data_IF_853397507023
#
_entry.id   IF_853397507023
#
_cell.length_a   1.000
_cell.length_b   1.000
_cell.length_c   1.000
_cell.angle_alpha   90.00
_cell.angle_beta   90.00
_cell.angle_gamma   90.00
#
_symmetry.space_group_name_H-M   'P 1'
#
loop_
_entity.id
_entity.type
_entity.pdbx_description
1 polymer ?
#
# COMPACT_ATOMS: atom_id res chain seq x y z
N UNK A 1 -24.32 -48.82 -3.45
CA UNK A 1 -25.27 -47.73 -2.84
C UNK A 1 -26.43 -48.23 -3.75
N UNK A 2 -27.60 -48.65 -3.33
CA UNK A 2 -28.91 -49.20 -3.64
C UNK A 2 -29.51 -47.86 -4.20
N UNK A 3 -30.02 -47.61 -5.28
CA UNK A 3 -31.05 -46.52 -5.71
C UNK A 3 -32.22 -46.28 -5.32
N UNK A 4 -32.28 -45.76 -4.31
CA UNK A 4 -33.64 -44.89 -3.81
C UNK A 4 -34.02 -44.91 -4.63
N UNK A 5 -35.62 -45.61 -4.96
CA UNK A 5 -36.77 -45.04 -6.23
C UNK A 5 -37.49 -43.73 -5.83
N UNK A 6 -37.38 -42.68 -6.58
CA UNK A 6 -37.99 -41.17 -6.27
C UNK A 6 -39.40 -41.12 -5.77
N UNK A 7 -39.92 -42.39 -5.90
CA UNK A 7 -41.30 -42.31 -5.00
C UNK A 7 -41.55 -43.77 -3.97
N UNK A 8 -40.71 -43.64 -3.32
CA UNK A 8 -40.44 -44.46 -2.40
C UNK A 8 -40.31 -43.63 -1.01
N UNK A 9 -40.66 -44.19 0.25
CA UNK A 9 -40.65 -43.40 1.00
C UNK A 9 -39.17 -42.90 1.74
N UNK A 10 -38.52 -41.97 2.00
CA UNK A 10 -37.33 -41.77 2.03
C UNK A 10 -36.59 -42.23 3.63
N UNK A 11 -34.90 -42.78 3.40
CA UNK A 11 -34.65 -43.39 4.47
C UNK A 11 -34.66 -42.83 5.59
N UNK A 12 -34.07 -41.38 5.75
CA UNK A 12 -34.53 -41.07 6.80
C UNK A 12 -35.43 -40.77 7.85
N UNK A 13 -36.50 -41.74 7.78
CA UNK A 13 -37.52 -42.12 8.13
C UNK A 13 -38.52 -40.43 8.73
N UNK A 14 -38.82 -39.61 8.09
CA UNK A 14 -39.29 -38.56 7.80
C UNK A 14 -40.88 -38.92 6.99
N UNK A 15 -40.84 -40.17 6.56
CA UNK A 15 -42.82 -40.20 6.43
C UNK A 15 -42.97 -39.75 5.33
N UNK A 16 -42.07 -38.77 4.59
CA UNK A 16 -42.27 -38.37 3.15
C UNK A 16 -41.70 -39.53 1.64
N UNK A 17 -41.63 -39.09 0.54
CA UNK A 17 -41.27 -39.89 -0.76
C UNK A 17 -40.20 -39.16 -0.74
N UNK A 18 -39.10 -40.07 -1.31
CA UNK A 18 -37.82 -39.39 -1.36
C UNK A 18 -37.98 -37.92 -2.27
N UNK A 19 -38.31 -38.20 -3.28
CA UNK A 19 -38.64 -36.62 -4.14
C UNK A 19 -39.10 -35.84 -3.63
N UNK A 20 -39.87 -35.43 -2.06
CA UNK A 20 -39.97 -34.54 -1.80
C UNK A 20 -39.50 -34.30 0.00
N UNK A 21 -38.30 -34.98 0.03
CA UNK A 21 -37.46 -35.42 1.04
C UNK A 21 -36.00 -34.93 0.78
N UNK A 22 -35.33 -35.86 0.97
CA UNK A 22 -34.12 -35.80 0.87
C UNK A 22 -33.10 -35.63 -0.19
N UNK A 23 -34.38 -36.28 -1.52
CA UNK A 23 -34.07 -36.30 -2.75
C UNK A 23 -34.37 -34.71 -3.05
N UNK A 24 -35.05 -34.14 -2.60
CA UNK A 24 -35.51 -32.41 -3.30
C UNK A 24 -34.37 -31.78 -3.12
N UNK A 25 -33.43 -31.78 -1.90
CA UNK A 25 -32.14 -31.30 -1.39
C UNK A 25 -30.90 -31.54 -2.50
N UNK A 26 -30.48 -32.73 -2.73
CA UNK A 26 -29.82 -33.39 -4.19
C UNK A 26 -30.27 -32.76 -5.23
N UNK A 27 -31.51 -32.87 -5.28
CA UNK A 27 -31.74 -31.94 -6.85
C UNK A 27 -31.50 -30.36 -6.89
N UNK A 28 -31.87 -29.78 -5.58
CA UNK A 28 -31.48 -28.38 -5.50
C UNK A 28 -29.97 -28.11 -5.91
N UNK A 29 -29.25 -28.91 -5.04
CA UNK A 29 -27.48 -28.86 -5.55
C UNK A 29 -26.94 -29.26 -6.57
N UNK A 30 -27.83 -29.91 -7.58
CA UNK A 30 -27.94 -30.03 -9.30
C UNK A 30 -27.97 -28.72 -9.93
N UNK A 31 -28.90 -28.06 -9.76
CA UNK A 31 -29.60 -27.00 -10.64
C UNK A 31 -28.17 -26.15 -10.73
N UNK A 32 -27.84 -25.75 -12.15
CA UNK A 32 -27.31 -24.89 -12.26
C UNK A 32 -27.84 -23.68 -12.35
N UNK A 33 -26.92 -22.68 -11.53
CA UNK A 33 -27.36 -21.17 -10.85
C UNK A 33 -28.17 -20.38 -12.65
N UNK A 34 -29.57 -20.51 -12.72
CA UNK A 34 -30.54 -19.96 -13.63
C UNK A 34 -29.25 -18.30 -14.21
N UNK A 35 -28.81 -18.20 -15.56
CA UNK A 35 -28.02 -17.19 -15.68
C UNK A 35 -29.09 -16.35 -15.92
N UNK A 36 -29.40 -15.32 -15.62
CA UNK A 36 -30.57 -14.10 -15.59
C UNK A 36 -29.98 -13.07 -16.84
N UNK A 37 -30.15 -12.78 -17.33
CA UNK A 37 -30.03 -11.71 -18.73
C UNK A 37 -29.97 -10.43 -17.37
N UNK A 38 -28.98 -9.40 -17.50
CA UNK A 38 -28.80 -8.23 -16.74
C UNK A 38 -29.92 -7.44 -17.20
N UNK A 39 -30.91 -7.47 -18.91
CA UNK A 39 -32.09 -6.52 -19.05
C UNK A 39 -33.20 -7.21 -18.54
N UNK A 40 -33.53 -8.68 -18.03
CA UNK A 40 -34.26 -8.96 -17.48
C UNK A 40 -34.57 -9.07 -16.19
N UNK A 41 -33.73 -7.87 -15.68
CA UNK A 41 -33.63 -7.98 -14.18
C UNK A 41 -35.40 -6.69 -14.35
N UNK A 42 -35.90 -6.87 -13.11
CA UNK A 42 -36.56 -5.25 -12.75
C UNK A 42 -35.68 -4.14 -12.46
N UNK A 43 -36.59 -3.29 -13.03
CA UNK A 43 -35.80 -1.82 -13.43
C UNK A 43 -34.85 -1.10 -12.32
N UNK A 44 -35.99 -1.66 -11.27
CA UNK A 44 -35.36 -0.75 -9.75
C UNK A 44 -33.94 -1.76 -9.45
N UNK A 45 -33.46 -2.91 -9.22
CA UNK A 45 -32.48 -3.94 -9.28
C UNK A 45 -31.39 -3.14 -10.44
N UNK A 46 -31.60 -3.06 -11.88
CA UNK A 46 -31.12 -2.83 -12.99
C UNK A 46 -30.14 -1.49 -12.40
N UNK A 47 -31.35 -0.30 -12.05
CA UNK A 47 -30.85 0.73 -11.42
C UNK A 47 -29.74 0.77 -9.77
N UNK A 48 -30.13 -0.27 -8.89
CA UNK A 48 -29.69 -0.30 -7.67
C UNK A 48 -27.94 -1.06 -8.01
N UNK A 49 -27.98 -2.18 -9.12
CA UNK A 49 -26.57 -2.53 -9.39
C UNK A 49 -25.67 -1.84 -10.04
N UNK A 50 -26.56 -0.55 -11.38
CA UNK A 50 -25.87 0.35 -11.65
C UNK A 50 -24.89 1.48 -11.36
N UNK A 51 -25.86 1.92 -9.73
CA UNK A 51 -25.24 2.69 -8.73
C UNK A 51 -24.34 1.99 -7.95
N UNK A 52 -24.80 0.48 -7.78
CA UNK A 52 -23.16 -0.13 -6.49
C UNK A 52 -22.31 -0.27 -7.80
N UNK A 53 -22.27 -0.39 -9.04
CA UNK A 53 -20.94 -0.23 -9.79
C UNK A 53 -20.63 1.29 -10.08
N UNK A 54 -20.88 2.30 -10.17
CA UNK A 54 -20.75 3.54 -10.01
C UNK A 54 -20.42 3.89 -8.87
N UNK A 55 -20.52 3.38 -7.73
CA UNK A 55 -20.08 3.75 -6.08
C UNK A 55 -18.35 3.00 -6.26
N UNK A 56 -18.75 1.64 -6.59
CA UNK A 56 -17.73 1.09 -6.57
C UNK A 56 -16.41 1.51 -7.15
N UNK A 57 -16.54 2.08 -8.62
CA UNK A 57 -15.94 2.57 -9.60
C UNK A 57 -15.12 4.05 -9.15
N UNK A 58 -16.34 4.68 -8.37
CA UNK A 58 -15.75 6.15 -7.50
C UNK A 58 -15.01 5.64 -6.28
N UNK A 59 -15.30 4.50 -5.55
CA UNK A 59 -14.27 4.45 -4.58
C UNK A 59 -13.07 3.88 -4.83
N UNK A 60 -12.93 3.11 -6.18
CA UNK A 60 -11.63 2.42 -6.40
C UNK A 60 -11.25 3.62 -6.85
N UNK A 61 -11.30 4.91 -7.55
CA UNK A 61 -10.65 5.59 -8.22
C UNK A 61 -10.11 6.55 -6.78
N UNK A 62 -10.75 6.69 -5.85
CA UNK A 62 -10.23 7.30 -4.46
C UNK A 62 -9.23 6.60 -3.97
N UNK A 63 -9.07 5.14 -3.83
CA UNK A 63 -8.95 4.59 -2.65
C UNK A 63 -7.59 3.08 -3.59
N UNK A 64 -8.15 3.40 -5.13
CA UNK A 64 -7.41 2.06 -5.57
C UNK A 64 -8.45 0.71 -5.08
N UNK A 65 -7.84 -0.43 -5.49
CA UNK A 65 -7.99 -1.97 -4.91
C UNK A 65 -8.26 -2.31 -3.22
N UNK A 66 -7.72 -1.49 -2.64
CA UNK A 66 -7.74 -1.24 -0.93
C UNK A 66 -8.78 -0.66 -0.55
N UNK A 67 -10.24 -1.60 -0.24
CA UNK A 67 -11.33 -0.78 0.27
C UNK A 67 -11.40 0.12 1.33
N UNK A 68 -11.83 1.69 1.11
CA UNK A 68 -12.08 2.65 1.79
C UNK A 68 -12.25 1.57 3.52
N UNK A 69 -11.86 2.39 4.57
CA UNK A 69 -12.56 2.17 5.59
C UNK A 69 -13.50 1.55 5.92
N UNK A 70 -13.82 0.23 5.67
CA UNK A 70 -15.37 -0.44 6.34
C UNK A 70 -16.42 -0.13 7.31
N UNK A 71 -16.60 0.99 7.58
CA UNK A 71 -17.12 1.28 8.81
C UNK A 71 -18.85 1.42 9.08
N UNK A 72 -19.28 1.09 10.34
CA UNK A 72 -20.61 1.39 10.37
C UNK A 72 -20.64 1.97 12.12
N UNK A 73 -21.81 2.36 12.46
CA UNK A 73 -21.91 2.67 14.11
C UNK A 73 -23.14 1.72 14.30
N UNK A 74 -22.98 1.40 15.57
CA UNK A 74 -23.87 0.43 16.26
C UNK A 74 -23.44 0.95 17.82
N UNK A 75 -25.07 1.22 18.42
CA UNK A 75 -25.19 1.72 19.92
C UNK A 75 -24.07 1.85 20.51
N UNK A 76 -23.87 3.22 19.70
CA UNK A 76 -22.88 4.37 20.01
C UNK A 76 -21.20 3.66 20.02
N UNK A 77 -20.95 2.67 18.67
CA UNK A 77 -19.79 2.18 18.78
C UNK A 77 -19.52 2.71 17.56
N UNK A 78 -18.26 3.23 16.98
CA UNK A 78 -17.52 3.06 15.76
C UNK A 78 -17.03 1.42 15.33
N UNK A 79 -17.86 0.88 14.35
CA UNK A 79 -17.11 -0.42 14.44
C UNK A 79 -16.52 -0.41 12.65
N UNK A 80 -15.10 -0.83 12.59
CA UNK A 80 -14.53 -1.10 11.48
C UNK A 80 -14.59 -2.52 11.07
N UNK A 81 -14.10 -3.07 9.92
CA UNK A 81 -13.78 -3.90 9.47
C UNK A 81 -12.00 -4.16 8.71
N UNK A 82 -11.47 -5.32 9.51
CA UNK A 82 -9.89 -5.16 8.68
C UNK A 82 -9.59 -6.75 8.70
N UNK A 83 -10.05 -7.38 7.37
CA UNK A 83 -9.84 -8.59 6.52
C UNK A 83 -11.00 -9.20 7.10
N UNK A 84 -10.39 -9.82 7.91
CA UNK A 84 -11.69 -11.17 8.98
C UNK A 84 -12.19 -11.07 10.40
N UNK A 85 -11.56 -9.65 10.87
CA UNK A 85 -11.52 -9.35 12.20
C UNK A 85 -12.62 -7.75 11.95
N UNK A 86 -12.60 -7.69 13.03
CA UNK A 86 -13.60 -6.36 13.33
C UNK A 86 -13.07 -5.71 15.24
N UNK A 87 -12.94 -4.81 14.42
CA UNK A 87 -12.85 -3.46 15.38
C UNK A 87 -13.46 -2.38 16.03
N UNK A 88 -13.75 -2.29 17.32
CA UNK A 88 -15.12 -1.16 17.59
C UNK A 88 -14.59 -0.04 18.89
N UNK A 89 -14.78 0.98 18.84
CA UNK A 89 -14.17 1.77 19.82
C UNK A 89 -15.50 3.26 19.65
N UNK A 90 -16.03 3.69 20.97
CA UNK A 90 -16.78 4.61 21.04
C UNK A 90 -16.37 6.08 20.29
N UNK A 91 -14.72 6.34 20.62
CA UNK A 91 -14.21 7.55 20.57
C UNK A 91 -13.43 7.46 19.15
N UNK A 92 -13.80 6.57 18.25
CA UNK A 92 -13.09 6.35 16.70
C UNK A 92 -14.70 7.44 16.03
N UNK A 93 -14.42 9.03 16.02
CA UNK A 93 -14.93 10.10 15.35
C UNK A 93 -14.68 9.97 13.81
N UNK A 94 -13.67 9.65 13.40
CA UNK A 94 -12.62 10.49 12.42
C UNK A 94 -11.83 8.62 12.11
N UNK A 95 -11.78 8.36 10.40
CA UNK A 95 -10.37 7.70 10.05
C UNK A 95 -8.76 7.77 10.88
N UNK A 96 -8.67 8.78 11.27
CA UNK A 96 -7.33 9.14 11.97
C UNK A 96 -7.48 8.66 13.40
N UNK A 97 -8.54 8.66 14.03
CA UNK A 97 -8.64 8.47 15.39
C UNK A 97 -8.61 6.81 15.74
N UNK A 98 -9.14 6.24 14.46
CA UNK A 98 -9.14 4.50 14.26
C UNK A 98 -7.74 4.01 13.71
N UNK A 99 -7.22 4.94 12.69
CA UNK A 99 -5.84 4.03 12.60
C UNK A 99 -4.64 4.44 13.60
N UNK A 100 -4.75 5.49 14.42
CA UNK A 100 -3.84 6.10 15.39
C UNK A 100 -3.93 4.82 16.86
N UNK A 101 -4.67 4.58 17.00
CA UNK A 101 -5.53 3.28 17.58
C UNK A 101 -4.83 1.66 17.49
N UNK A 102 -5.21 1.85 15.90
CA UNK A 102 -5.13 0.19 15.39
C UNK A 102 -3.18 0.42 15.45
N UNK A 103 -2.65 1.50 15.12
CA UNK A 103 -1.25 1.69 14.70
C UNK A 103 -0.08 1.06 16.49
N UNK A 104 -0.93 1.93 17.49
CA UNK A 104 -0.26 1.31 18.87
C UNK A 104 -0.43 0.03 18.61
N UNK A 105 -2.13 -0.76 18.36
CA UNK A 105 -2.14 -2.17 18.94
C UNK A 105 -1.02 -2.82 18.02
N UNK A 106 -1.61 -2.80 16.76
CA UNK A 106 -0.30 -3.51 16.33
C UNK A 106 1.28 -3.12 16.25
N UNK A 107 1.91 -2.28 16.71
CA UNK A 107 3.01 -2.26 17.05
C UNK A 107 3.33 -2.63 18.59
N UNK A 108 2.34 -3.21 19.28
CA UNK A 108 1.98 -3.55 21.05
C UNK A 108 2.43 -2.46 21.59
N UNK A 109 1.67 -2.10 22.95
CA UNK A 109 1.60 -1.29 23.60
C UNK A 109 2.70 -1.19 24.36
N UNK A 110 3.64 -2.73 24.83
CA UNK A 110 4.65 -2.86 25.22
C UNK A 110 5.88 -2.17 24.73
N UNK A 111 6.18 -2.84 23.39
CA UNK A 111 6.95 -1.62 22.84
C UNK A 111 7.48 0.07 22.76
N UNK A 112 5.90 -0.31 22.45
CA UNK A 112 5.82 1.66 22.35
C UNK A 112 5.76 2.30 23.80
N UNK A 113 5.51 1.51 24.81
CA UNK A 113 5.85 2.34 26.04
C UNK A 113 7.20 2.10 26.64
N UNK A 114 8.21 0.91 25.85
CA UNK A 114 9.48 0.94 26.08
C UNK A 114 10.28 2.34 25.65
N UNK A 115 9.70 2.44 24.31
CA UNK A 115 10.59 3.38 23.56
C UNK A 115 9.93 4.88 24.39
N UNK A 116 8.67 4.89 24.65
CA UNK A 116 8.46 6.58 25.15
C UNK A 116 9.38 7.00 25.91
N UNK A 117 9.83 5.47 27.27
CA UNK A 117 10.76 5.89 28.04
C UNK A 117 12.11 6.20 27.78
N UNK A 118 12.27 6.38 26.49
CA UNK A 118 13.58 7.13 26.38
C UNK A 118 13.79 8.72 26.14
N UNK A 119 14.93 8.70 26.29
CA UNK A 119 14.96 10.52 25.52
C UNK A 119 14.67 10.51 24.52
N UNK A 120 14.31 11.66 24.03
CA UNK A 120 13.31 11.80 22.87
C UNK A 120 13.97 11.73 21.34
N UNK A 121 15.41 11.56 21.40
CA UNK A 121 16.54 11.51 20.25
C UNK A 121 16.84 9.97 20.29
N UNK A 122 17.02 9.32 21.23
CA UNK A 122 17.06 8.17 21.60
C UNK A 122 15.44 7.32 21.34
N UNK A 123 14.64 7.60 20.51
CA UNK A 123 13.52 7.27 20.55
C UNK A 123 13.40 6.25 19.05
N UNK A 124 12.69 5.64 18.91
CA UNK A 124 12.49 5.15 17.57
C UNK A 124 11.64 6.36 17.04
N UNK A 125 11.75 6.16 15.55
CA UNK A 125 11.56 7.21 14.37
C UNK A 125 9.95 7.13 14.70
N UNK A 126 8.88 5.89 14.89
CA UNK A 126 7.55 6.21 14.55
C UNK A 126 7.26 6.81 15.95
N UNK A 127 8.27 6.98 16.98
CA UNK A 127 7.63 7.90 18.30
C UNK A 127 7.75 8.58 18.68
N UNK A 128 8.86 9.23 17.82
CA UNK A 128 9.13 10.60 17.75
C UNK A 128 8.64 11.07 16.70
N UNK A 129 7.86 10.58 15.97
CA UNK A 129 6.69 11.22 14.84
C UNK A 129 5.20 10.92 16.07
N UNK A 130 5.02 9.71 16.71
CA UNK A 130 4.23 9.72 18.01
C UNK A 130 4.23 10.93 18.37
N UNK A 131 5.18 11.51 19.11
CA UNK A 131 5.01 12.59 19.74
C UNK A 131 4.46 14.10 19.35
N UNK A 132 5.33 14.07 18.42
CA UNK A 132 5.01 15.15 17.66
C UNK A 132 4.06 15.24 17.23
N UNK A 133 3.06 13.94 17.15
CA UNK A 133 1.66 14.24 16.31
C UNK A 133 0.48 14.15 17.97
N UNK A 134 1.15 13.86 18.90
CA UNK A 134 0.55 14.31 19.84
C UNK A 134 0.45 15.99 20.24
N UNK A 135 1.45 16.61 20.04
CA UNK A 135 1.60 18.06 20.42
C UNK A 135 0.76 18.89 19.64
N UNK A 136 1.12 18.13 17.44
CA UNK A 136 -0.33 18.87 17.20
C UNK A 136 -1.62 18.89 17.11
N UNK A 137 -1.85 17.59 17.90
CA UNK A 137 -3.26 17.11 18.08
C UNK A 137 -3.37 18.25 19.21
N UNK A 138 -2.95 18.65 19.79
CA UNK A 138 -2.94 18.95 21.27
C UNK A 138 -3.11 20.56 20.95
N UNK A 139 -2.35 21.04 20.19
CA UNK A 139 -2.33 22.96 19.68
C UNK A 139 -3.89 22.35 18.71
N UNK A 140 -4.17 21.90 17.58
CA UNK A 140 -5.23 21.87 17.14
C UNK A 140 -6.44 21.46 17.75
N UNK A 141 -6.59 21.37 18.56
CA UNK A 141 -7.47 21.31 19.35
C UNK A 141 -8.28 21.74 20.16
N UNK A 142 -7.73 22.71 20.45
CA UNK A 142 -7.90 24.08 21.26
C UNK A 142 -8.95 24.41 21.08
N UNK A 143 -9.53 24.53 19.80
CA UNK A 143 -10.67 25.25 19.14
C UNK A 143 -11.08 24.01 18.42
N UNK A 144 -12.90 23.76 18.56
CA UNK A 144 -13.76 22.36 18.42
C UNK A 144 -14.70 22.84 17.85
N UNK A 145 -15.24 22.04 16.71
CA UNK A 145 -16.41 22.42 16.01
C UNK A 145 -17.78 21.80 17.08
N UNK A 146 -18.97 22.14 16.43
CA UNK A 146 -19.81 21.79 17.29
C UNK A 146 -20.02 19.87 18.02
N UNK A 147 -19.55 19.01 16.84
CA UNK A 147 -19.19 17.96 16.74
C UNK A 147 -18.31 17.27 17.67
N UNK A 148 -17.42 18.05 18.49
CA UNK A 148 -15.76 18.46 19.20
C UNK A 148 -14.98 17.52 18.26
N UNK A 149 -15.07 18.69 17.08
CA UNK A 149 -13.82 17.71 15.94
C UNK A 149 -12.94 19.15 15.81
N UNK A 150 -11.81 18.58 15.47
CA UNK A 150 -11.02 19.78 14.75
C UNK A 150 -9.75 19.55 13.92
N UNK A 151 -9.68 20.32 13.34
CA UNK A 151 -8.92 20.45 12.32
C UNK A 151 -7.99 21.18 12.48
N UNK A 152 -6.56 20.93 11.31
CA UNK A 152 -5.25 21.47 11.37
C UNK A 152 -4.52 21.04 9.88
N UNK A 153 -3.02 22.29 9.65
CA UNK A 153 -2.75 21.82 8.39
C UNK A 153 -1.06 20.56 9.02
N UNK A 154 -1.80 19.91 8.35
CA UNK A 154 -0.70 18.45 8.75
C UNK A 154 0.70 18.73 8.35
N UNK A 155 1.42 18.18 9.31
CA UNK A 155 3.06 18.40 9.80
C UNK A 155 3.85 17.27 9.00
N UNK A 156 4.77 17.21 8.64
CA UNK A 156 5.57 16.05 8.05
C UNK A 156 5.77 15.18 9.05
N UNK A 157 5.91 15.47 10.27
CA UNK A 157 5.57 13.73 11.41
C UNK A 157 4.55 13.73 11.27
N UNK A 158 3.12 14.36 11.49
CA UNK A 158 1.63 13.99 11.17
C UNK A 158 1.98 13.11 9.94
N UNK A 159 1.77 13.32 9.00
CA UNK A 159 1.83 13.05 7.62
C UNK A 159 2.90 11.52 7.49
N UNK A 160 3.96 11.53 8.35
CA UNK A 160 4.55 10.33 8.25
C UNK A 160 4.13 9.22 9.29
N UNK A 161 3.26 9.53 10.46
CA UNK A 161 2.80 8.60 11.13
C UNK A 161 1.88 7.82 10.97
N UNK A 162 1.19 8.77 10.33
CA UNK A 162 -0.42 8.72 9.94
C UNK A 162 -0.19 7.21 8.37
N UNK A 163 0.91 7.98 7.39
CA UNK A 163 0.84 6.81 6.53
C UNK A 163 1.47 5.06 6.84
N UNK A 164 1.85 5.51 7.74
CA UNK A 164 2.76 4.19 7.86
C UNK A 164 1.34 3.42 8.52
N UNK A 165 0.51 4.04 9.58
CA UNK A 165 -1.09 3.60 9.75
C UNK A 165 -1.46 3.12 8.91
N UNK A 166 -1.85 3.93 8.27
CA UNK A 166 -2.64 3.54 6.80
C UNK A 166 -1.92 2.46 5.80
N UNK A 167 -0.92 2.37 5.61
CA UNK A 167 0.23 1.12 4.89
C UNK A 167 -0.42 0.04 5.48
N UNK A 168 0.03 -0.08 7.22
CA UNK A 168 -0.05 -1.19 7.61
C UNK A 168 -1.90 -1.90 7.69
N UNK A 169 -2.44 -0.99 7.66
CA UNK A 169 -4.22 -1.32 6.91
C UNK A 169 -4.39 -1.68 6.28
N UNK A 170 -4.17 -1.21 5.30
CA UNK A 170 -3.95 -1.95 3.64
C UNK A 170 -3.23 -3.40 3.86
N UNK A 171 -2.59 -3.62 4.27
CA UNK A 171 -1.81 -4.83 4.33
C UNK A 171 -2.58 -5.59 5.05
N UNK A 172 -2.91 -5.69 6.09
CA UNK A 172 -3.34 -6.24 7.32
C UNK A 172 -4.99 -6.51 6.15
N UNK A 173 -5.77 -5.58 6.24
CA UNK A 173 -7.03 -5.90 4.93
C UNK A 173 -7.16 -7.00 3.98
N UNK A 174 -5.88 -6.92 3.75
CA UNK A 174 -5.99 -7.87 2.66
C UNK A 174 -5.00 -8.99 2.70
N UNK A 175 -4.68 -9.34 4.33
CA UNK A 175 -4.24 -10.29 4.33
C UNK A 175 -2.54 -10.86 4.06
N UNK A 176 -2.39 -9.52 4.06
CA UNK A 176 -0.24 -9.50 3.29
C UNK A 176 -0.09 -9.01 4.23
N UNK A 177 0.08 -8.74 5.71
CA UNK A 177 0.89 -8.31 6.97
C UNK A 177 0.88 -9.34 7.50
N UNK A 178 2.85 -9.24 6.91
CA UNK A 178 3.60 -10.59 8.02
C UNK A 178 4.54 -10.22 9.55
N UNK A 179 3.84 -11.00 10.05
CA UNK A 179 5.00 -10.64 11.37
C UNK A 179 5.95 -10.09 11.41
N UNK A 180 7.20 -10.70 10.51
CA UNK A 180 8.49 -10.38 10.56
C UNK A 180 8.93 -8.67 9.53
N UNK A 181 7.35 -8.17 8.86
CA UNK A 181 8.03 -6.41 8.95
C UNK A 181 7.37 -6.01 9.97
N UNK A 182 6.75 -6.29 11.09
CA UNK A 182 6.35 -5.42 12.05
C UNK A 182 7.89 -5.61 12.93
N UNK A 183 8.12 -6.61 12.85
CA UNK A 183 9.41 -6.84 13.82
C UNK A 183 10.41 -5.50 13.17
N UNK A 184 11.02 -5.85 11.66
CA UNK A 184 11.60 -5.20 10.74
C UNK A 184 11.75 -3.54 11.40
N UNK A 185 10.19 -3.18 11.11
CA UNK A 185 9.84 -2.05 11.29
C UNK A 185 9.76 -1.05 12.78
N UNK A 186 9.67 -2.36 14.11
CA UNK A 186 10.34 -2.04 15.47
C UNK A 186 11.71 -1.73 15.48
N UNK A 187 12.82 -2.34 14.33
CA UNK A 187 14.21 -2.40 14.57
C UNK A 187 14.56 -1.06 14.12
N UNK A 188 15.11 0.20 15.02
CA UNK A 188 15.39 1.09 14.48
C UNK A 188 16.67 1.38 12.72
N UNK A 189 17.74 0.38 13.18
CA UNK A 189 18.69 0.03 12.18
C UNK A 189 17.93 -0.21 10.49
N UNK A 190 16.55 -1.32 10.82
CA UNK A 190 16.60 -1.56 9.64
C UNK A 190 14.89 -0.98 9.06
N UNK A 191 14.22 0.05 9.99
CA UNK A 191 13.47 0.96 10.16
C UNK A 191 13.08 1.73 8.44
N UNK A 192 14.38 2.32 8.18
CA UNK A 192 14.54 2.77 6.99
C UNK A 192 13.65 2.10 5.73
N UNK A 193 14.48 0.85 5.41
CA UNK A 193 14.37 -0.52 4.53
C UNK A 193 12.66 -0.53 4.44
N UNK A 194 12.00 -1.58 5.93
CA UNK A 194 11.10 -2.31 6.11
C UNK A 194 9.71 -0.93 6.00
N UNK A 195 10.15 0.36 6.45
CA UNK A 195 8.98 1.41 5.83
C UNK A 195 9.06 1.41 4.39
N UNK A 196 10.07 1.78 3.87
CA UNK A 196 9.46 1.57 2.44
C UNK A 196 8.79 0.59 1.76
N UNK A 197 9.54 -0.65 1.49
CA UNK A 197 8.81 -2.33 1.49
C UNK A 197 7.45 -1.90 1.75
N UNK A 198 7.04 -1.83 3.25
CA UNK A 198 5.60 -1.38 3.78
C UNK A 198 5.03 -0.53 2.90
N UNK A 199 5.68 0.89 2.27
CA UNK A 199 4.88 1.58 1.68
C UNK A 199 4.79 1.04 -0.15
N UNK A 200 5.62 0.39 -0.64
CA UNK A 200 5.86 -0.19 -2.01
C UNK A 200 4.99 -1.26 -1.49
N UNK A 201 4.46 -2.39 -1.12
CA UNK A 201 3.38 -3.58 -0.51
C UNK A 201 2.18 -2.70 -0.92
N UNK A 202 2.04 -1.40 -0.28
CA UNK A 202 1.05 -0.90 -0.09
C UNK A 202 0.35 -0.40 -1.41
N UNK A 203 1.11 0.08 -1.88
CA UNK A 203 0.88 1.03 -3.46
C UNK A 203 0.50 -0.16 -4.63
N UNK A 204 1.09 -1.24 -4.20
CA UNK A 204 0.84 -2.89 -5.26
C UNK A 204 -0.36 -3.09 -4.99
N UNK A 205 -0.88 -3.27 -3.55
CA UNK A 205 -2.37 -3.64 -3.32
C UNK A 205 -3.38 -2.45 -3.65
N UNK A 206 -3.17 -1.30 -3.36
CA UNK A 206 -3.80 -0.38 -3.79
C UNK A 206 -3.96 0.13 -5.75
N UNK A 207 -2.64 -0.98 -6.04
CA UNK A 207 -2.98 -0.65 -7.47
C UNK A 207 -3.78 -1.73 -8.23
N UNK A 208 -4.31 -3.00 -7.17
CA UNK A 208 -4.89 -4.31 -7.57
C UNK A 208 -3.74 -5.22 -7.96
N UNK A 209 -2.43 -5.14 -7.88
CA UNK A 209 -1.94 -6.62 -7.32
C UNK A 209 -2.25 -7.64 -6.41
N UNK A 210 -2.27 -9.06 -6.71
CA UNK A 210 -1.70 -9.28 -5.33
C UNK A 210 -0.24 -9.53 -5.08
N UNK A 211 0.22 -9.95 -3.90
CA UNK A 211 1.88 -10.04 -3.57
C UNK A 211 2.38 -11.24 -2.57
N UNK A 212 3.30 -11.84 -3.09
CA UNK A 212 4.02 -13.13 -2.21
C UNK A 212 5.26 -12.78 -1.85
N UNK A 213 5.56 -12.20 -0.90
CA UNK A 213 6.86 -12.07 -0.29
C UNK A 213 7.73 -13.28 -0.48
N UNK A 214 9.02 -13.04 -0.85
CA UNK A 214 10.05 -14.11 -1.15
C UNK A 214 10.19 -14.72 0.50
N UNK A 215 10.90 -15.68 0.20
CA UNK A 215 11.20 -16.21 1.64
C UNK A 215 12.99 -16.07 1.81
N UNK A 216 13.34 -15.06 2.48
CA UNK A 216 14.14 -14.08 3.30
C UNK A 216 15.85 -14.82 3.69
N UNK A 217 15.24 -16.12 4.32
CA UNK A 217 15.46 -17.03 5.29
C UNK A 217 16.59 -17.93 3.93
N UNK A 218 16.55 -17.93 2.34
CA UNK A 218 17.58 -18.78 1.50
C UNK A 218 18.23 -18.05 0.81
N UNK A 219 19.72 -18.17 2.03
CA UNK A 219 20.39 -17.81 1.61
C UNK A 219 21.21 -17.95 0.57
N UNK A 220 20.59 -18.98 -0.52
CA UNK A 220 21.42 -20.16 -1.78
C UNK A 220 21.16 -18.85 -2.62
N UNK A 221 20.92 -18.23 -3.12
CA UNK A 221 20.47 -17.56 -4.19
C UNK A 221 20.26 -15.68 -3.86
N UNK A 222 20.32 -14.80 -4.48
CA UNK A 222 19.98 -13.02 -4.13
C UNK A 222 18.48 -12.85 -4.95
N UNK A 223 17.14 -13.08 -4.01
CA UNK A 223 15.92 -13.09 -4.74
C UNK A 223 15.30 -11.48 -4.62
N UNK A 224 14.50 -11.05 -5.53
CA UNK A 224 13.75 -9.68 -4.99
C UNK A 224 12.88 -9.88 -3.65
N UNK A 225 12.89 -8.54 -3.22
CA UNK A 225 11.87 -8.64 -2.08
C UNK A 225 10.39 -9.11 -2.18
N UNK A 226 9.93 -9.32 -3.28
CA UNK A 226 8.24 -9.78 -3.76
C UNK A 226 7.99 -10.40 -5.04
N UNK A 227 7.10 -10.73 -5.32
CA UNK A 227 6.46 -11.28 -6.61
C UNK A 227 5.03 -10.71 -6.24
N UNK A 228 5.04 -9.84 -7.12
CA UNK A 228 3.78 -9.47 -7.68
C UNK A 228 2.89 -9.66 -8.80
N UNK A 229 1.45 -10.02 -8.81
CA UNK A 229 0.21 -10.59 -9.70
C UNK A 229 -0.49 -9.42 -9.70
N UNK A 230 -0.51 -8.96 -10.72
CA UNK A 230 -1.73 -8.71 -11.83
C UNK A 230 -2.30 -9.13 -12.48
N UNK A 231 -3.50 -10.01 -11.43
CA UNK A 231 -4.96 -10.96 -11.83
C UNK A 231 -5.72 -10.11 -12.95
N UNK A 232 -5.93 -8.67 -13.64
CA UNK A 232 -7.02 -8.52 -14.80
C UNK A 232 -6.32 -8.83 -15.89
N UNK A 233 -4.85 -8.66 -16.02
CA UNK A 233 -3.79 -9.02 -16.61
C UNK A 233 -2.86 -10.29 -16.70
N UNK A 234 -3.35 -10.76 -15.98
CA UNK A 234 -2.70 -12.64 -16.05
C UNK A 234 -0.78 -12.17 -16.08
N UNK A 235 -0.18 -10.81 -15.40
CA UNK A 235 0.86 -11.22 -15.51
C UNK A 235 1.98 -10.78 -13.99
N UNK A 236 3.02 -11.46 -14.25
CA UNK A 236 3.57 -10.94 -12.85
C UNK A 236 4.87 -10.14 -13.08
N UNK A 237 4.98 -9.85 -11.88
CA UNK A 237 6.42 -8.77 -12.13
C UNK A 237 7.62 -9.73 -10.59
N UNK A 238 8.76 -9.53 -10.36
CA UNK A 238 9.60 -9.80 -9.47
C UNK A 238 9.85 -7.80 -9.26
N UNK A 239 9.77 -7.76 -7.58
CA UNK A 239 9.84 -6.39 -7.52
C UNK A 239 10.87 -5.93 -6.39
N UNK A 240 11.86 -5.23 -6.74
CA UNK A 240 12.62 -4.80 -5.98
C UNK A 240 12.62 -3.14 -5.28
N UNK A 241 12.32 -3.46 -4.09
CA UNK A 241 12.56 -1.82 -2.99
C UNK A 241 13.80 -1.57 -2.77
N UNK A 242 13.97 -0.31 -2.64
CA UNK A 242 15.53 -0.01 -2.32
C UNK A 242 15.25 1.26 -1.64
N UNK A 243 16.24 2.61 -1.03
CA UNK A 243 16.36 3.55 -0.51
C UNK A 243 17.47 3.61 -0.58
N UNK A 244 17.51 5.21 -1.15
CA UNK A 244 18.85 5.93 -0.10
C UNK A 244 19.07 6.05 0.66
N UNK A 245 20.03 5.24 1.83
CA UNK A 245 20.48 5.78 3.06
C UNK A 245 21.15 6.65 3.37
N UNK A 246 20.47 7.34 4.42
CA UNK A 246 21.18 8.84 4.90
C UNK A 246 21.66 8.90 6.36
N UNK A 247 22.90 8.99 6.61
CA UNK A 247 23.44 9.10 8.74
C UNK A 247 22.03 9.75 9.00
N UNK A 248 22.05 10.09 10.34
CA UNK A 248 21.31 10.07 11.35
C UNK A 248 20.05 10.16 10.72
N UNK A 249 18.75 9.57 9.75
CA UNK A 249 17.76 9.99 9.40
C UNK A 249 17.28 8.62 9.47
N UNK A 250 16.11 8.37 10.04
CA UNK A 250 15.47 7.45 9.79
C UNK A 250 15.69 6.01 10.65
N UNK A 251 16.48 6.43 11.79
CA UNK A 251 17.10 5.26 12.62
C UNK A 251 18.14 4.82 11.75
N UNK A 252 18.55 5.47 10.97
CA UNK A 252 20.51 4.83 10.21
C UNK A 252 21.64 5.67 11.58
N UNK A 253 22.43 5.21 11.78
CA UNK A 253 23.43 5.71 12.47
C UNK A 253 24.16 6.44 11.93
N UNK A 254 25.08 7.12 12.63
CA UNK A 254 25.37 8.87 11.64
C UNK A 254 24.75 9.97 12.05
N UNK A 255 25.79 11.02 12.04
CA UNK A 255 25.14 12.54 11.76
C UNK A 255 24.57 13.03 10.68
N UNK A 256 23.32 13.24 11.34
CA UNK A 256 22.49 14.18 9.82
C UNK A 256 23.35 14.89 8.99
N UNK A 257 23.89 14.91 7.52
CA UNK A 257 23.95 15.44 6.84
C UNK A 257 22.88 16.74 6.71
N UNK A 258 23.34 18.14 6.33
CA UNK A 258 22.48 19.37 5.83
C UNK A 258 21.98 19.11 4.44
N UNK A 259 20.86 19.52 4.71
CA UNK A 259 20.20 19.42 3.49
C UNK A 259 20.77 19.31 1.80
N UNK A 260 21.64 20.60 2.06
CA UNK A 260 22.65 21.12 0.84
C UNK A 260 23.56 19.94 0.18
N UNK A 261 23.78 19.46 1.54
CA UNK A 261 25.18 18.08 1.05
C UNK A 261 24.32 16.72 0.25
N UNK A 262 23.25 16.40 0.33
CA UNK A 262 22.57 15.74 0.27
C UNK A 262 22.39 15.25 -1.68
N UNK A 263 23.20 14.10 -1.49
CA UNK A 263 23.33 13.76 -3.27
C UNK A 263 22.10 12.37 -3.46
N UNK A 264 21.31 12.73 -4.63
CA UNK A 264 20.62 12.17 -5.37
C UNK A 264 21.31 10.81 -5.98
N UNK A 265 21.98 9.86 -4.93
CA UNK A 265 23.11 9.41 -6.56
C UNK A 265 22.72 7.85 -5.66
N UNK A 266 21.75 7.12 -6.52
CA UNK A 266 20.45 6.04 -7.20
C UNK A 266 22.06 4.87 -7.78
N UNK A 267 22.69 5.38 -8.27
CA UNK A 267 23.53 3.95 -8.95
C UNK A 267 23.84 3.15 -8.32
N UNK A 268 24.33 2.86 -6.82
CA UNK A 268 24.70 1.75 -6.35
C UNK A 268 23.38 0.72 -5.58
N UNK A 269 22.31 1.44 -5.53
CA UNK A 269 20.83 1.31 -5.59
C UNK A 269 20.32 0.29 -6.78
N UNK A 270 20.12 0.97 -7.98
CA UNK A 270 19.82 0.54 -9.38
C UNK A 270 20.73 -0.78 -9.11
N UNK A 271 22.09 -0.45 -9.66
CA UNK A 271 22.78 -1.27 -9.86
C UNK A 271 22.46 -2.98 -9.16
N UNK A 272 22.27 -2.94 -7.85
CA UNK A 272 22.00 -3.83 -6.84
C UNK A 272 20.40 -4.45 -6.88
N UNK A 273 19.52 -3.91 -7.36
CA UNK A 273 18.46 -4.46 -8.35
C UNK A 273 18.67 -5.00 -9.22
N UNK A 274 19.15 -4.21 -10.10
CA UNK A 274 19.29 -5.14 -11.29
C UNK A 274 19.95 -6.14 -11.24
N UNK A 275 21.02 -6.56 -10.06
CA UNK A 275 21.64 -7.08 -10.10
C UNK A 275 21.23 -8.76 -8.98
N UNK A 276 20.04 -8.77 -8.51
CA UNK A 276 18.92 -9.49 -7.94
C UNK A 276 18.78 -10.52 -9.37
N UNK A 277 18.65 -11.92 -8.87
CA UNK A 277 17.52 -12.76 -9.65
C UNK A 277 16.41 -12.44 -9.89
N UNK A 278 15.51 -13.05 -10.96
CA UNK A 278 14.77 -12.22 -10.81
C UNK A 278 13.63 -13.34 -11.98
N UNK A 279 12.59 -13.89 -11.79
CA UNK A 279 11.88 -15.13 -12.28
C UNK A 279 10.85 -14.37 -13.02
N UNK A 280 10.32 -13.01 -13.11
CA UNK A 280 9.85 -11.99 -14.01
C UNK A 280 10.02 -10.75 -14.65
N UNK A 281 9.42 -10.06 -15.23
CA UNK A 281 9.94 -8.58 -15.47
C UNK A 281 9.97 -7.85 -14.08
N UNK A 282 10.88 -6.69 -14.65
CA UNK A 282 11.01 -6.37 -13.20
C UNK A 282 10.34 -5.25 -12.96
N UNK A 283 10.07 -4.80 -11.36
CA UNK A 283 9.88 -3.45 -11.30
C UNK A 283 10.62 -2.95 -10.21
N UNK A 284 11.23 -2.05 -10.35
CA UNK A 284 12.17 -1.23 -9.15
C UNK A 284 11.75 -0.25 -8.83
N UNK A 285 11.32 -0.42 -7.22
CA UNK A 285 11.22 1.00 -6.73
C UNK A 285 12.71 1.45 -5.92
N UNK A 286 13.05 2.64 -6.28
CA UNK A 286 14.05 3.58 -5.58
C UNK A 286 13.29 4.97 -4.95
N UNK A 287 13.25 5.47 -3.36
CA UNK A 287 13.03 6.41 -2.74
C UNK A 287 14.63 6.79 -2.68
N UNK A 288 14.35 8.14 -3.12
CA UNK A 288 15.74 8.96 -3.49
C UNK A 288 16.15 9.60 -2.29
N UNK A 289 15.35 9.69 -1.02
CA UNK A 289 15.22 10.17 0.21
C UNK A 289 15.97 12.05 0.27
N UNK A 290 15.41 12.65 -0.32
CA UNK A 290 15.85 14.08 -0.77
C UNK A 290 15.32 14.67 0.38
N UNK A 291 15.62 15.99 0.37
CA UNK A 291 15.70 17.21 1.46
C UNK A 291 14.04 18.09 0.34
N UNK A 292 12.99 18.34 0.82
CA UNK A 292 12.05 19.30 0.14
C UNK A 292 12.65 20.22 -1.10
N UNK A 293 11.97 19.88 -1.75
CA UNK A 293 11.84 21.30 -2.68
C UNK A 293 11.21 21.36 -3.53
N UNK A 294 10.74 22.73 -3.72
CA UNK A 294 9.19 23.65 -4.03
C UNK A 294 8.84 23.71 -5.94
N UNK A 295 10.48 23.21 -6.53
CA UNK A 295 10.42 22.98 -7.81
C UNK A 295 9.53 21.71 -8.58
N UNK A 296 8.80 22.01 -9.75
CA UNK A 296 8.37 20.71 -10.36
C UNK A 296 9.26 19.68 -10.29
N UNK A 297 8.67 18.47 -10.97
CA UNK A 297 9.53 17.01 -10.75
C UNK A 297 10.60 17.49 -11.97
N UNK A 298 10.40 18.03 -12.93
CA UNK A 298 11.72 17.75 -14.02
C UNK A 298 12.35 18.29 -13.58
N UNK A 299 12.23 19.92 -12.89
CA UNK A 299 12.95 21.03 -12.39
C UNK A 299 13.69 20.17 -11.28
N UNK A 300 13.54 19.77 -10.53
CA UNK A 300 14.37 19.25 -9.24
C UNK A 300 15.42 18.56 -9.86
N UNK A 301 16.73 18.86 -8.67
CA UNK A 301 18.15 18.38 -8.39
C UNK A 301 17.65 16.77 -8.88
N UNK A 302 17.44 16.72 -7.71
CA UNK A 302 17.55 15.06 -7.78
C UNK A 302 17.17 13.96 -9.08
N UNK A 303 16.01 14.99 -9.23
CA UNK A 303 15.15 13.88 -10.93
C UNK A 303 16.30 13.83 -11.86
N UNK A 304 16.87 14.82 -12.20
CA UNK A 304 17.95 15.07 -13.08
C UNK A 304 18.89 14.36 -13.36
N UNK A 305 19.79 14.37 -11.81
CA UNK A 305 21.00 13.45 -11.62
C UNK A 305 20.38 12.16 -11.46
N UNK A 306 18.90 11.40 -11.28
CA UNK A 306 18.79 10.23 -11.01
C UNK A 306 18.66 9.38 -12.80
N UNK A 307 18.05 10.64 -13.39
CA UNK A 307 17.98 10.70 -14.84
C UNK A 307 18.97 10.54 -15.74
N UNK A 308 20.16 10.85 -15.35
CA UNK A 308 21.50 10.74 -16.03
C UNK A 308 22.13 10.10 -15.27
N UNK A 309 21.68 9.17 -14.41
CA UNK A 309 22.41 8.04 -13.62
C UNK A 309 21.71 6.74 -14.18
N UNK A 310 20.22 6.65 -14.52
CA UNK A 310 19.97 5.62 -15.03
C UNK A 310 20.67 5.80 -16.91
N UNK A 311 20.55 6.77 -17.76
CA UNK A 311 21.33 6.64 -18.87
C UNK A 311 22.52 6.05 -18.55
N UNK A 312 23.44 6.78 -17.91
CA UNK A 312 25.15 6.40 -17.81
C UNK A 312 24.95 4.87 -17.35
N UNK A 313 24.04 4.67 -16.70
CA UNK A 313 24.08 2.87 -16.12
C UNK A 313 23.72 2.15 -17.87
N UNK A 314 22.88 2.26 -18.45
CA UNK A 314 22.49 2.42 -19.81
C UNK A 314 23.42 2.07 -21.01
N UNK A 315 24.40 2.98 -20.77
CA UNK A 315 24.96 3.21 -22.06
C UNK A 315 26.26 2.89 -21.61
N UNK A 316 27.05 2.80 -20.50
CA UNK A 316 28.00 2.08 -19.96
C UNK A 316 28.20 0.81 -19.50
N UNK A 317 27.07 -0.29 -19.79
CA UNK A 317 26.83 -1.24 -19.81
C UNK A 317 27.47 -2.28 -20.44
N UNK A 318 27.90 -3.51 -20.02
CA UNK A 318 28.55 -4.46 -20.88
C UNK A 318 27.53 -4.68 -22.09
N UNK A 319 28.47 -5.02 -23.77
CA UNK A 319 27.45 -5.46 -24.37
C UNK A 319 27.03 -7.22 -24.29
N UNK A 320 28.31 -7.50 -23.83
CA UNK A 320 28.65 -9.07 -23.54
C UNK A 320 27.64 -9.43 -22.43
N UNK A 321 27.37 -8.69 -21.42
CA UNK A 321 26.25 -9.05 -20.28
C UNK A 321 25.24 -7.83 -19.60
N UNK A 322 24.51 -7.21 -20.61
CA UNK A 322 23.82 -5.97 -20.11
C UNK A 322 22.79 -6.22 -18.95
N UNK A 323 22.81 -5.42 -18.23
CA UNK A 323 21.49 -5.61 -16.79
C UNK A 323 20.26 -5.90 -17.76
N UNK A 324 19.52 -6.52 -17.22
CA UNK A 324 17.85 -6.72 -17.73
C UNK A 324 17.26 -5.57 -17.58
N UNK A 325 16.07 -5.90 -18.72
CA UNK A 325 15.33 -4.62 -18.73
C UNK A 325 14.31 -4.43 -17.32
N UNK A 326 14.32 -3.24 -17.18
CA UNK A 326 13.37 -2.82 -15.67
C UNK A 326 12.33 -1.96 -15.76
N UNK A 327 10.82 -1.70 -15.06
CA UNK A 327 10.58 -0.66 -14.80
C UNK A 327 10.89 -0.20 -13.95
N UNK A 328 11.24 1.13 -13.72
CA UNK A 328 11.59 2.46 -12.47
C UNK A 328 10.82 3.30 -12.12
N UNK A 329 10.58 2.91 -10.44
CA UNK A 329 9.61 4.05 -9.92
C UNK A 329 10.45 4.98 -9.09
N UNK A 330 10.80 5.95 -9.48
CA UNK A 330 11.42 7.00 -8.80
C UNK A 330 10.69 7.54 -7.41
N UNK A 331 10.80 7.76 -6.04
CA UNK A 331 9.64 8.34 -5.32
C UNK A 331 10.38 9.08 -4.34
N UNK A 332 10.24 10.35 -3.86
CA UNK A 332 10.51 11.33 -2.96
C UNK A 332 9.52 11.69 -1.98
N UNK A 333 9.66 10.66 -0.69
CA UNK A 333 8.54 11.68 0.30
C UNK A 333 9.46 12.01 1.72
N UNK A 334 9.60 13.08 1.51
CA UNK A 334 10.84 13.85 2.54
C UNK A 334 9.81 14.22 3.90
N UNK A 335 8.76 13.78 4.29
CA UNK A 335 7.95 14.63 5.11
C UNK A 335 9.13 13.82 6.79
N UNK A 336 10.09 13.14 6.39
CA UNK A 336 10.64 13.07 8.00
C UNK A 336 11.79 14.19 8.11
N UNK A 337 11.82 15.13 6.90
CA UNK A 337 13.31 16.17 6.88
C UNK A 337 12.69 17.33 7.59
N UNK A 338 11.23 17.73 7.87
CA UNK A 338 10.57 18.75 8.51
C UNK A 338 9.81 17.94 9.85
N UNK A 339 9.68 19.57 10.68
CA UNK A 339 9.09 19.01 12.06
C UNK A 339 7.88 19.08 12.03
N UNK A 340 7.42 19.58 13.05
CA UNK A 340 5.82 19.92 13.79
C UNK A 340 5.56 21.22 13.14
N UNK A 341 6.54 22.33 13.01
CA UNK A 341 5.99 23.30 12.51
C UNK A 341 5.91 24.10 11.04
N UNK A 342 6.24 22.83 10.28
CA UNK A 342 6.50 23.15 9.27
C UNK A 342 5.11 22.30 8.06
N UNK A 343 4.30 22.29 7.47
CA UNK A 343 3.58 22.14 6.31
C UNK A 343 4.39 21.13 5.61
N UNK A 344 3.31 19.64 6.10
CA UNK A 344 3.73 18.65 4.64
C UNK A 344 4.36 18.77 3.49
N UNK A 345 5.56 18.40 3.07
CA UNK A 345 6.48 18.80 1.43
C UNK A 345 5.36 18.05 0.73
N UNK A 346 4.71 17.47 0.43
CA UNK A 346 4.19 16.65 -0.46
C UNK A 346 5.33 15.55 -0.81
N UNK A 347 4.62 14.28 -1.84
CA UNK A 347 5.39 13.61 -2.36
C UNK A 347 5.84 13.88 -3.85
N UNK A 348 6.73 13.23 -4.23
CA UNK A 348 6.88 13.62 -5.56
C UNK A 348 7.72 11.92 -6.21
N UNK A 349 7.09 11.62 -7.58
CA UNK A 349 7.36 10.62 -8.09
C UNK A 349 7.46 10.70 -9.66
N UNK A 350 8.42 9.73 -9.86
CA UNK A 350 8.78 9.68 -11.50
C UNK A 350 8.46 7.96 -11.99
N UNK A 351 8.04 7.41 -13.05
CA UNK A 351 8.02 6.50 -13.66
C UNK A 351 9.14 6.43 -14.98
N UNK A 352 9.84 5.80 -15.27
CA UNK A 352 11.08 5.78 -16.12
C UNK A 352 11.53 3.77 -16.26
N UNK A 353 12.01 4.08 -17.14
CA UNK A 353 12.83 2.44 -17.25
C UNK A 353 14.22 2.17 -17.72
N UNK A 354 14.97 1.39 -17.85
CA UNK A 354 16.04 1.13 -18.10
C UNK A 354 16.06 -0.28 -18.86
N UNK A 355 16.83 -0.14 -20.26
CA UNK A 355 16.89 -0.91 -21.51
C UNK A 355 15.12 -1.92 -22.18
N UNK A 356 14.26 -0.88 -22.00
CA UNK A 356 13.09 -0.61 -22.58
C UNK A 356 12.99 0.57 -23.56
N UNK A 357 13.51 0.00 -25.33
CA UNK A 357 13.35 1.29 -25.49
C UNK A 357 12.59 2.18 -26.19
N UNK A 358 11.15 1.64 -25.65
CA UNK A 358 10.03 1.80 -25.58
C UNK A 358 9.81 3.49 -25.34
N UNK A 359 10.50 3.56 -23.37
CA UNK A 359 10.79 4.48 -22.77
C UNK A 359 11.48 5.22 -23.38
N UNK A 360 12.33 5.35 -24.51
CA UNK A 360 13.47 6.53 -24.74
C UNK A 360 12.69 8.00 -25.38
N UNK A 361 11.75 8.16 -25.47
CA UNK A 361 10.85 9.55 -25.62
C UNK A 361 9.91 9.94 -24.66
N UNK A 362 9.42 11.41 -23.97
CA UNK A 362 8.43 11.45 -23.73
C UNK A 362 7.02 11.24 -24.24
N UNK A 363 7.14 11.64 -25.52
CA UNK A 363 6.16 11.34 -26.68
C UNK A 363 5.62 9.86 -26.78
N UNK A 364 6.41 8.98 -26.39
CA UNK A 364 5.99 7.40 -26.65
C UNK A 364 5.51 7.05 -25.29
N UNK A 365 5.74 7.81 -23.92
CA UNK A 365 5.33 7.30 -22.82
C UNK A 365 3.92 7.12 -22.58
N UNK A 366 3.14 8.06 -22.89
CA UNK A 366 1.77 7.76 -23.00
C UNK A 366 1.37 6.33 -23.99
N UNK A 367 2.10 5.84 -25.12
CA UNK A 367 1.59 5.08 -25.83
C UNK A 367 1.95 3.86 -25.18
N UNK A 368 3.18 3.83 -24.34
CA UNK A 368 3.98 2.54 -23.49
C UNK A 368 2.89 2.51 -22.26
N UNK A 369 2.28 3.41 -22.12
CA UNK A 369 1.54 2.58 -20.91
C UNK A 369 0.17 2.66 -21.35
N UNK A 370 -0.08 2.60 -22.37
CA UNK A 370 -1.37 1.94 -23.00
C UNK A 370 -0.90 0.78 -23.44
N UNK A 371 0.12 -0.09 -23.58
CA UNK A 371 0.90 -1.40 -23.80
C UNK A 371 1.13 -2.40 -22.44
N UNK A 372 1.75 -1.10 -21.41
CA UNK A 372 1.53 -1.71 -19.99
C UNK A 372 0.41 -1.08 -19.21
N UNK A 373 -1.27 -1.56 -19.06
CA UNK A 373 -1.97 -1.46 -18.82
C UNK A 373 -1.58 -1.34 -17.14
N UNK A 374 -1.06 -2.39 -16.73
CA UNK A 374 -0.55 -2.90 -15.49
C UNK A 374 0.18 -1.76 -14.84
N UNK A 375 1.10 -1.41 -15.50
CA UNK A 375 2.33 -0.56 -15.01
C UNK A 375 1.41 1.05 -14.94
N UNK A 376 0.48 1.58 -15.67
CA UNK A 376 -0.05 2.69 -16.13
C UNK A 376 -1.03 2.75 -14.71
N UNK A 377 -1.78 1.50 -14.63
CA UNK A 377 -2.65 1.55 -12.92
C UNK A 377 -2.34 1.22 -11.55
N UNK A 378 -0.19 1.16 -11.73
CA UNK A 378 0.43 1.03 -10.85
C UNK A 378 0.73 2.46 -10.64
N UNK A 379 0.70 3.18 -11.33
CA UNK A 379 1.37 4.78 -11.59
C UNK A 379 0.48 5.45 -11.46
N UNK A 380 -0.58 5.40 -11.71
CA UNK A 380 -1.98 5.65 -11.04
C UNK A 380 -2.01 5.86 -9.54
N UNK A 381 -2.23 4.63 -8.90
CA UNK A 381 -1.70 3.85 -7.66
C UNK A 381 -0.81 4.87 -7.22
N UNK A 382 0.34 5.14 -7.47
CA UNK A 382 1.76 5.83 -7.06
C UNK A 382 0.89 7.36 -6.89
N UNK A 383 0.56 7.75 -7.79
CA UNK A 383 -0.01 9.53 -7.62
C UNK A 383 -1.01 9.52 -6.95
N UNK A 384 -1.76 8.93 -6.93
CA UNK A 384 -3.80 9.24 -6.13
C UNK A 384 -4.15 8.44 -4.85
N UNK A 385 -3.06 7.11 -4.24
CA UNK A 385 -3.89 6.26 -3.35
C UNK A 385 -2.98 6.40 -2.09
N UNK A 386 -2.08 7.57 -2.10
CA UNK A 386 -1.09 7.61 -0.48
C UNK A 386 -2.15 8.85 0.18
N UNK A 387 -3.17 9.30 -0.24
CA UNK A 387 -4.10 9.99 1.11
C UNK A 387 -4.65 9.27 2.11
N UNK A 388 -4.28 9.59 3.23
CA UNK A 388 -5.11 8.80 4.22
C UNK A 388 -6.37 9.62 4.61
N UNK A 389 -7.51 9.28 4.25
CA UNK A 389 -8.54 9.63 4.52
C UNK A 389 -9.01 10.45 5.88
N UNK A 390 -9.58 10.86 5.74
CA UNK A 390 -10.15 12.48 6.38
C UNK A 390 -11.23 12.40 7.05
N UNK A 391 -12.30 11.24 6.46
CA UNK A 391 -14.00 11.62 6.96
C UNK A 391 -13.99 9.51 6.29
N UNK A 392 -14.70 8.78 7.41
CA UNK A 392 -15.16 7.77 7.01
C UNK A 392 -16.13 7.67 5.69
N UNK A 393 -16.49 8.57 4.99
CA UNK A 393 -17.52 8.55 3.64
C UNK A 393 -16.58 9.34 2.69
N UNK A 394 -15.70 9.24 2.84
CA UNK A 394 -14.89 10.18 1.57
C UNK A 394 -14.82 9.60 0.52
#
# INVERSE_FOLDING_TARGET
MTKVSRNARCPCGSGHKFKHCCGATCDAQRREPKRVQFLDLPEETRKAFLNAQLKNEEERRNFGHVPPLVSAEMNGYRVIAIGTTLKWNKNWKTPIDFLTDYLKETLSGEWGNAEIAKPYEERHPILQWYHDFCDWQQENSKERNADGLFSGIVTGSAKAYLSIAYDLYALEHLSALHPTMLERLKNADQFQGARYELYVIATLLRAGFEVELEDERDGSRTHTELTAFHKKHDCKFSVEAKTCGRPGLLGKEGERQKPDEAKANIYRQLQRALLKDAEHDRIIFIDVNMPPDDKEVFDKDWFKTAAKTIRKVEEDQSSDNPYPPAFIVLTNNPNHYVGNDDVEPGQTSYLTAINRPEFASPDDSKAVMRQHPEISQLWFSVLNHSKVPGKFDD
#
